data_IF_591107455140
#
_entry.id   IF_591107455140
#
_cell.length_a   1.000
_cell.length_b   1.000
_cell.length_c   1.000
_cell.angle_alpha   90.00
_cell.angle_beta   90.00
_cell.angle_gamma   90.00
#
_symmetry.space_group_name_H-M   'P 1'
#
loop_
_entity.id
_entity.type
_entity.pdbx_description
1 polymer ?
#
# COMPACT_ATOMS: atom_id res chain seq x y z
N UNK A 1 -29.01 -5.84 2.74
CA UNK A 1 -28.90 -4.78 4.06
C UNK A 1 -27.59 -3.68 3.03
N UNK A 2 -28.08 -2.70 2.85
CA UNK A 2 -26.92 -1.96 2.41
C UNK A 2 -26.29 -1.49 3.58
N UNK A 3 -24.62 -2.06 3.17
CA UNK A 3 -23.51 -1.62 4.18
C UNK A 3 -23.33 0.30 3.22
N UNK A 4 -23.45 0.57 3.70
CA UNK A 4 -23.68 2.06 3.59
C UNK A 4 -21.78 2.62 3.20
N UNK A 5 -21.79 2.16 2.05
CA UNK A 5 -20.50 3.01 1.05
C UNK A 5 -19.80 4.06 1.83
N UNK A 6 -19.15 3.86 3.25
CA UNK A 6 -18.36 4.91 4.09
C UNK A 6 -16.99 5.14 2.95
N UNK A 7 -16.79 5.87 2.39
CA UNK A 7 -15.66 6.33 1.88
C UNK A 7 -14.89 7.40 2.41
N UNK A 8 -14.61 6.89 3.46
CA UNK A 8 -13.51 7.92 4.22
C UNK A 8 -12.21 8.15 3.80
N UNK A 9 -11.68 9.20 2.91
CA UNK A 9 -10.38 8.83 3.24
C UNK A 9 -9.57 10.18 3.70
N UNK A 10 -8.56 9.55 4.59
CA UNK A 10 -7.84 10.26 5.31
C UNK A 10 -6.68 10.68 5.16
N UNK A 11 -6.39 11.74 4.08
CA UNK A 11 -4.92 11.97 3.86
C UNK A 11 -4.07 12.95 4.73
N UNK A 12 -3.34 12.62 5.69
CA UNK A 12 -2.61 13.44 6.38
C UNK A 12 -1.45 14.49 5.74
N UNK A 13 -0.81 15.28 7.00
CA UNK A 13 0.46 16.70 5.95
C UNK A 13 1.37 15.96 5.36
N UNK A 14 1.64 16.69 4.54
CA UNK A 14 2.50 16.31 3.84
C UNK A 14 3.31 14.87 2.45
N UNK A 15 1.55 14.35 2.79
CA UNK A 15 1.62 13.40 1.88
C UNK A 15 0.96 13.85 0.69
N UNK A 16 1.40 13.17 -0.28
CA UNK A 16 1.64 13.71 -2.17
C UNK A 16 0.35 13.08 -2.40
N UNK A 17 -0.55 13.42 -3.38
CA UNK A 17 -1.65 12.62 -3.68
C UNK A 17 -2.34 13.04 -4.69
N UNK A 18 -2.13 12.45 -6.15
CA UNK A 18 -2.44 12.80 -6.80
C UNK A 18 -3.71 12.81 -7.13
N UNK A 19 -4.75 13.56 -8.45
CA UNK A 19 -6.22 14.33 -8.11
C UNK A 19 -6.56 12.76 -8.88
N UNK A 20 -5.95 12.36 -10.50
CA UNK A 20 -6.09 11.19 -10.55
C UNK A 20 -5.82 9.70 -10.28
N UNK A 21 -5.99 9.26 -8.66
CA UNK A 21 -5.90 8.45 -8.18
C UNK A 21 -7.43 7.71 -7.86
N UNK A 22 -7.50 6.53 -8.24
CA UNK A 22 -8.59 6.10 -7.98
C UNK A 22 -8.88 5.05 -6.40
N UNK A 23 -9.59 6.08 -5.65
CA UNK A 23 -9.53 5.67 -3.83
C UNK A 23 -10.80 5.85 -3.58
N UNK A 24 -11.06 4.16 -3.34
CA UNK A 24 -12.27 3.46 -2.94
C UNK A 24 -12.28 2.71 -1.80
N UNK A 25 -13.22 3.50 -1.06
CA UNK A 25 -13.57 2.72 0.82
C UNK A 25 -12.98 3.42 1.97
N UNK A 26 -12.75 2.86 2.71
CA UNK A 26 -12.00 3.73 3.77
C UNK A 26 -10.49 3.68 3.87
N UNK A 27 -9.68 4.28 3.15
CA UNK A 27 -8.17 4.47 3.43
C UNK A 27 -7.67 5.69 4.08
N UNK A 28 -6.76 5.46 4.84
CA UNK A 28 -6.00 6.24 5.61
C UNK A 28 -4.00 6.32 4.98
N UNK A 29 -4.30 7.78 4.49
CA UNK A 29 -2.84 7.73 4.18
C UNK A 29 -2.05 8.56 4.99
N UNK A 30 -1.06 8.16 5.59
CA UNK A 30 -0.13 8.77 6.20
C UNK A 30 1.09 9.52 5.80
N UNK A 31 1.52 10.21 6.75
CA UNK A 31 2.50 12.15 6.37
C UNK A 31 3.79 10.91 5.52
N UNK A 32 4.26 12.36 4.49
CA UNK A 32 4.99 11.35 3.25
C UNK A 32 4.47 10.55 2.17
N UNK A 33 3.69 9.92 2.25
CA UNK A 33 3.08 9.13 1.29
C UNK A 33 3.23 9.84 -0.01
N UNK A 34 3.61 8.83 -1.02
CA UNK A 34 3.22 9.37 -2.44
C UNK A 34 2.69 8.76 -3.04
N UNK A 35 1.27 9.01 -3.81
CA UNK A 35 0.15 8.36 -5.28
C UNK A 35 0.84 9.18 -6.33
N UNK A 36 0.90 8.62 -7.10
CA UNK A 36 1.25 8.62 -8.58
C UNK A 36 -0.26 9.00 -9.21
N UNK A 37 -0.45 9.12 -9.92
CA UNK A 37 -1.60 9.38 -10.71
C UNK A 37 -1.90 7.86 -11.35
N UNK A 38 -3.26 7.57 -11.98
CA UNK A 38 -3.48 6.44 -12.20
C UNK A 38 -3.37 4.98 -11.16
N UNK A 39 -2.95 5.64 -10.20
CA UNK A 39 -2.79 4.50 -9.02
C UNK A 39 -4.34 4.19 -8.42
N UNK A 40 -4.84 2.95 -7.95
CA UNK A 40 -5.55 2.21 -7.80
C UNK A 40 -5.59 1.82 -6.28
N UNK A 41 -6.18 2.66 -5.38
CA UNK A 41 -6.49 1.76 -3.63
C UNK A 41 -7.84 1.18 -3.61
N UNK A 42 -8.65 0.33 -3.34
CA UNK A 42 -9.43 -0.63 -2.93
C UNK A 42 -9.83 -1.04 -1.83
N UNK A 43 -10.17 -0.64 -1.14
CA UNK A 43 -10.80 -1.06 0.31
C UNK A 43 -12.05 -1.54 0.41
N UNK A 44 -12.45 -2.70 -0.29
CA UNK A 44 -13.26 -3.41 -0.37
C UNK A 44 -14.07 -4.14 0.82
N UNK A 45 -12.83 -5.13 1.29
CA UNK A 45 -12.78 -6.03 2.69
C UNK A 45 -13.01 -5.07 3.83
N UNK A 46 -12.51 -3.95 4.17
CA UNK A 46 -12.11 -3.20 5.47
C UNK A 46 -10.92 -2.01 5.19
N UNK A 47 -10.74 -1.69 5.92
CA UNK A 47 -10.07 -0.02 6.21
C UNK A 47 -9.04 -0.06 5.37
N UNK A 48 -8.27 0.47 4.62
CA UNK A 48 -6.76 0.75 4.40
C UNK A 48 -5.92 1.78 4.98
N UNK A 49 -4.70 1.28 5.92
CA UNK A 49 -4.28 2.38 6.78
C UNK A 49 -2.63 2.32 5.92
N UNK A 50 -2.53 3.49 5.01
CA UNK A 50 -0.69 3.09 4.43
C UNK A 50 -0.52 3.73 5.47
N UNK A 51 1.38 3.58 5.68
CA UNK A 51 2.49 3.91 6.89
C UNK A 51 2.65 4.94 5.73
N UNK A 52 3.80 5.51 7.14
CA UNK A 52 4.88 6.73 6.87
C UNK A 52 5.31 6.36 5.83
N UNK A 53 5.45 7.48 4.84
CA UNK A 53 6.84 7.22 3.98
C UNK A 53 6.28 6.10 2.21
N UNK A 54 5.11 5.80 2.12
CA UNK A 54 5.30 4.57 1.30
C UNK A 54 5.24 5.58 -0.27
N UNK A 55 5.55 4.56 -0.89
CA UNK A 55 5.14 5.37 -2.42
C UNK A 55 4.63 4.50 -3.39
N UNK A 56 3.44 4.96 -4.17
CA UNK A 56 2.53 3.88 -5.01
C UNK A 56 2.77 4.99 -6.34
N UNK A 57 3.17 3.81 -7.49
CA UNK A 57 3.59 4.26 -8.69
C UNK A 57 2.19 3.84 -9.54
N UNK A 58 2.64 4.77 -10.78
CA UNK A 58 1.59 5.00 -11.86
C UNK A 58 1.02 3.41 -12.07
N UNK A 59 -0.44 2.97 -12.44
CA UNK A 59 -1.26 1.63 -12.79
C UNK A 59 -0.42 0.79 -11.52
N UNK A 60 0.09 1.16 -10.33
CA UNK A 60 0.07 0.54 -8.96
C UNK A 60 -1.54 0.04 -8.57
N UNK A 61 -1.97 -1.27 -8.44
CA UNK A 61 -3.14 -1.03 -7.68
C UNK A 61 -3.27 -2.26 -6.58
N UNK A 62 -3.99 -1.53 -5.12
CA UNK A 62 -3.38 -2.09 -4.16
C UNK A 62 -5.24 -2.50 -3.49
N UNK A 63 -5.52 -3.53 -3.55
CA UNK A 63 -6.39 -4.05 -3.40
C UNK A 63 -6.80 -5.33 -2.10
N UNK A 64 -7.72 -4.58 -1.13
CA UNK A 64 -8.02 -5.20 0.25
C UNK A 64 -9.27 -5.62 -0.33
N UNK A 65 -9.33 -7.02 -0.61
CA UNK A 65 -10.87 -8.12 -1.26
C UNK A 65 -11.04 -9.33 0.12
N UNK A 66 -11.92 -9.75 0.16
CA UNK A 66 -12.25 -10.85 0.83
C UNK A 66 -12.27 -11.84 0.18
N UNK A 67 -11.71 -13.25 0.22
CA UNK A 67 -11.97 -14.39 -0.63
C UNK A 67 -13.28 -14.57 -0.51
N UNK A 68 -13.89 -15.06 -1.63
CA UNK A 68 -15.38 -15.37 -1.43
C UNK A 68 -15.66 -16.64 -1.18
N UNK A 69 -15.35 -17.20 -0.35
CA UNK A 69 -15.68 -18.59 0.30
C UNK A 69 -16.43 -18.30 1.80
N UNK A 70 -17.60 -17.91 2.17
CA UNK A 70 -19.00 -17.51 3.41
C UNK A 70 -18.43 -18.11 4.24
N UNK A 71 -17.51 -18.12 5.16
CA UNK A 71 -17.73 -18.35 6.35
C UNK A 71 -16.55 -17.80 7.43
N UNK A 72 -16.84 -16.67 7.34
CA UNK A 72 -16.19 -15.47 8.50
C UNK A 72 -17.38 -14.95 9.53
N UNK A 73 -17.64 -15.49 10.55
CA UNK A 73 -18.49 -14.89 11.75
C UNK A 73 -18.44 -13.36 11.74
N UNK A 74 -19.48 -12.83 11.80
CA UNK A 74 -19.79 -11.11 11.49
C UNK A 74 -19.20 -10.96 13.31
N UNK A 75 -18.29 -11.65 13.59
CA UNK A 75 -17.67 -10.65 15.08
C UNK A 75 -16.51 -10.75 15.01
N UNK A 76 -15.55 -11.57 13.88
CA UNK A 76 -14.33 -10.71 13.67
C UNK A 76 -13.77 -9.78 12.75
N UNK A 77 -14.20 -8.65 13.68
CA UNK A 77 -14.47 -6.81 13.31
C UNK A 77 -13.36 -7.23 12.82
N UNK A 78 -13.87 -6.23 11.28
CA UNK A 78 -12.62 -5.63 10.99
C UNK A 78 -11.03 -5.61 10.47
N UNK A 79 -10.78 -6.24 9.66
CA UNK A 79 -9.40 -7.02 8.76
C UNK A 79 -9.01 -5.88 8.68
N UNK A 80 -8.46 -4.71 9.24
CA UNK A 80 -7.41 -3.22 8.86
C UNK A 80 -6.22 -3.82 7.88
N UNK A 81 -6.26 -4.02 6.86
CA UNK A 81 -5.22 -4.28 5.77
C UNK A 81 -3.83 -2.72 6.56
N UNK A 82 -2.79 -3.22 7.43
CA UNK A 82 -2.23 -2.15 7.60
C UNK A 82 -0.74 -2.94 6.37
N UNK A 83 -0.74 -1.80 6.27
CA UNK A 83 0.56 -1.24 5.79
C UNK A 83 1.72 -0.67 6.35
N UNK A 84 3.36 -0.91 6.72
CA UNK A 84 4.19 -0.33 7.09
C UNK A 84 4.25 0.61 6.66
N UNK A 85 5.70 1.64 6.89
CA UNK A 85 6.15 2.49 6.90
C UNK A 85 7.50 2.20 5.55
N UNK A 86 7.72 3.04 4.38
CA UNK A 86 8.69 3.05 3.90
C UNK A 86 8.13 1.62 2.29
N UNK A 87 7.32 1.51 2.36
CA UNK A 87 6.82 0.49 1.21
C UNK A 87 6.76 1.08 -0.21
N UNK A 88 7.71 0.16 -1.30
CA UNK A 88 7.32 1.25 -2.80
C UNK A 88 6.78 0.11 -3.39
N UNK A 89 5.75 0.49 -3.67
CA UNK A 89 4.47 -0.22 -5.30
C UNK A 89 5.28 0.09 -6.64
N UNK A 90 6.00 -0.19 -7.17
CA UNK A 90 6.44 0.10 -8.50
C UNK A 90 4.95 0.50 -9.69
N UNK A 91 5.11 0.71 -10.50
CA UNK A 91 4.78 0.58 -12.01
C UNK A 91 3.62 -0.87 -12.26
N UNK A 92 2.47 -0.93 -12.41
CA UNK A 92 1.42 -1.89 -12.51
C UNK A 92 2.10 -2.64 -11.54
N UNK A 93 2.57 -2.75 -10.54
CA UNK A 93 2.29 -3.96 -9.23
C UNK A 93 0.71 -4.33 -8.88
N UNK A 94 0.25 -5.50 -8.44
CA UNK A 94 -1.18 -5.17 -8.12
C UNK A 94 -0.71 -6.09 -6.90
N UNK A 95 -1.06 -5.71 -5.90
CA UNK A 95 -1.11 -6.26 -4.33
C UNK A 95 -2.38 -7.07 -3.81
N UNK A 96 -2.99 -7.97 -3.49
CA UNK A 96 -3.61 -8.09 -2.58
C UNK A 96 -3.22 -8.91 -1.06
N UNK A 97 -2.07 -8.38 -0.82
CA UNK A 97 -1.73 -9.20 0.52
C UNK A 97 -2.65 -8.67 1.52
N UNK A 98 -2.81 -9.96 2.49
CA UNK A 98 -3.31 -9.90 3.53
C UNK A 98 -2.62 -8.98 5.04
N UNK A 99 -0.93 -8.66 4.88
CA UNK A 99 -0.55 -7.92 5.72
C UNK A 99 0.76 -6.92 5.34
N UNK A 100 1.07 -6.37 4.66
CA UNK A 100 2.46 -5.32 4.36
C UNK A 100 3.12 -4.84 5.35
N UNK A 101 3.98 -5.72 5.97
CA UNK A 101 5.36 -5.09 6.99
C UNK A 101 5.91 -3.79 6.55
N UNK A 102 7.20 -3.63 7.24
CA UNK A 102 7.80 -2.04 6.39
C UNK A 102 8.70 -2.72 5.43
N UNK A 103 9.35 -0.89 4.68
CA UNK A 103 10.41 -1.60 4.06
C UNK A 103 10.33 -2.30 2.92
N UNK A 104 9.32 -3.10 2.36
CA UNK A 104 8.89 -3.93 1.31
C UNK A 104 9.46 -2.78 -0.22
N UNK A 105 9.69 -3.58 -1.24
CA UNK A 105 9.84 -3.38 -2.31
C UNK A 105 9.29 -3.81 -3.28
N UNK A 106 7.85 -3.94 -3.73
CA UNK A 106 7.08 -4.47 -5.39
C UNK A 106 7.20 -3.97 -6.33
N UNK A 107 8.42 -4.41 -7.19
CA UNK A 107 8.79 -4.31 -8.67
C UNK A 107 7.88 -4.09 -9.92
N UNK A 108 8.05 -3.42 -10.71
CA UNK A 108 7.23 -3.43 -11.44
C UNK A 108 6.56 -4.55 -11.96
N UNK A 109 5.05 -4.87 -12.49
CA UNK A 109 4.17 -5.64 -12.92
C UNK A 109 4.11 -7.00 -12.05
N UNK A 110 4.40 -7.13 -10.72
CA UNK A 110 4.64 -8.02 -9.52
C UNK A 110 3.02 -7.81 -9.52
N UNK A 111 2.61 -9.50 -8.79
CA UNK A 111 1.31 -10.06 -8.50
C UNK A 111 1.85 -11.03 -7.37
N UNK A 112 0.62 -9.91 -6.45
CA UNK A 112 0.43 -10.51 -5.03
C UNK A 112 -0.51 -10.66 -4.77
N UNK A 113 -0.99 -12.01 -4.13
CA UNK A 113 -2.20 -12.64 -4.17
C UNK A 113 -2.88 -12.58 -2.92
N UNK A 114 -3.80 -12.64 -2.51
CA UNK A 114 -5.06 -12.62 -1.19
C UNK A 114 -4.15 -14.05 -0.46
N UNK A 115 -4.36 -13.41 0.80
CA UNK A 115 -3.93 -14.29 2.03
C UNK A 115 -2.30 -13.87 1.61
N UNK A 116 -1.63 -13.20 1.38
CA UNK A 116 -0.10 -13.34 1.26
C UNK A 116 0.23 -12.51 2.31
N UNK A 117 1.07 -13.43 3.45
CA UNK A 117 1.78 -12.37 4.71
C UNK A 117 3.13 -11.71 4.11
N UNK A 118 3.49 -10.52 3.89
CA UNK A 118 4.33 -10.13 3.53
C UNK A 118 4.88 -9.23 4.76
N UNK A 119 6.09 -9.46 5.22
CA UNK A 119 7.16 -9.58 6.08
C UNK A 119 7.48 -8.09 6.23
N UNK A 120 9.01 -7.84 6.66
CA UNK A 120 9.72 -6.56 6.57
C UNK A 120 10.64 -6.77 5.85
N UNK A 121 11.24 -5.59 5.53
CA UNK A 121 12.27 -5.87 3.76
C UNK A 121 12.44 -6.92 2.65
N UNK A 122 11.05 -6.88 2.54
CA UNK A 122 10.56 -8.35 1.52
C UNK A 122 10.75 -7.16 0.35
N UNK A 123 11.18 -8.23 -0.63
CA UNK A 123 11.35 -7.67 -2.41
C UNK A 123 10.80 -8.25 -3.02
N UNK A 124 9.37 -8.21 -3.72
CA UNK A 124 8.88 -8.92 -4.88
C UNK A 124 9.92 -7.86 -6.29
N UNK A 125 10.13 -9.20 -6.95
CA UNK A 125 11.01 -8.82 -8.41
C UNK A 125 9.93 -8.56 -9.30
N UNK A 126 10.26 -7.93 -10.68
CA UNK A 126 9.31 -7.78 -11.36
C UNK A 126 8.79 -8.83 -12.64
N UNK A 127 7.50 -8.54 -12.75
CA UNK A 127 6.83 -9.69 -13.33
C UNK A 127 6.64 -10.99 -12.55
N UNK A 128 7.09 -11.02 -11.21
CA UNK A 128 6.79 -12.38 -10.17
C UNK A 128 5.18 -12.30 -9.88
N UNK A 129 4.72 -13.82 -9.76
CA UNK A 129 3.30 -13.58 -9.52
C UNK A 129 3.39 -14.86 -8.16
N UNK A 130 2.75 -14.28 -6.90
CA UNK A 130 2.44 -14.96 -5.79
C UNK A 130 1.18 -15.10 -5.66
N UNK A 131 0.68 -16.48 -5.97
CA UNK A 131 -0.93 -16.87 -5.99
C UNK A 131 -1.27 -17.39 -4.54
N UNK A 132 0.28 -18.38 -3.77
CA UNK A 132 0.15 -19.30 -3.01
C UNK A 132 0.17 -18.64 -1.38
N UNK A 133 -0.95 -19.12 -0.49
CA UNK A 133 -0.88 -18.71 0.89
C UNK A 133 0.40 -19.02 1.29
N UNK A 134 1.07 -18.08 1.64
CA UNK A 134 2.33 -18.19 2.60
C UNK A 134 2.67 -16.91 2.95
N UNK A 135 3.63 -16.87 4.23
CA UNK A 135 3.97 -16.39 4.98
C UNK A 135 5.83 -15.75 4.25
N UNK A 136 5.78 -14.44 3.87
CA UNK A 136 7.59 -14.48 3.45
C UNK A 136 7.90 -14.14 4.67
N UNK A 137 9.35 -14.76 5.09
CA UNK A 137 9.94 -13.89 5.96
C UNK A 137 10.69 -12.42 5.91
N UNK A 138 11.29 -12.09 6.83
CA UNK A 138 11.79 -11.09 6.78
C UNK A 138 12.85 -10.90 5.68
N UNK A 139 13.49 -9.82 4.95
CA UNK A 139 14.72 -9.80 4.21
C UNK A 139 14.72 -10.48 2.98
N UNK A 140 13.52 -11.16 2.80
CA UNK A 140 13.78 -12.15 1.47
C UNK A 140 12.84 -11.78 0.39
N UNK A 141 13.91 -11.80 -1.26
CA UNK A 141 13.69 -11.52 -2.16
C UNK A 141 13.39 -12.81 -2.70
N UNK A 142 11.74 -12.29 -3.72
CA UNK A 142 11.49 -13.16 -4.54
C UNK A 142 11.84 -13.25 -6.23
N UNK A 143 12.14 -13.90 -7.02
CA UNK A 143 12.09 -13.49 -8.40
C UNK A 143 12.38 -14.53 -8.85
N UNK A 144 12.10 -14.58 -10.67
CA UNK A 144 11.86 -15.35 -11.68
C UNK A 144 10.84 -15.89 -11.52
N UNK A 145 10.08 -16.35 -12.82
CA UNK A 145 9.35 -17.23 -12.83
C UNK A 145 8.54 -18.49 -12.12
N UNK A 146 10.01 -18.96 -11.49
CA UNK A 146 9.49 -20.13 -10.41
C UNK A 146 9.50 -19.42 -9.20
N UNK A 147 8.87 -18.30 -8.70
CA UNK A 147 8.91 -17.87 -7.27
C UNK A 147 9.99 -18.66 -6.25
N UNK A 148 11.48 -18.14 -6.82
CA UNK A 148 12.19 -18.47 -6.33
C UNK A 148 12.75 -17.32 -4.95
N UNK A 149 12.68 -18.05 -4.05
CA UNK A 149 13.51 -16.83 -2.71
C UNK A 149 15.13 -17.21 -2.74
N UNK A 150 15.36 -15.98 -2.12
CA UNK A 150 16.87 -16.10 -2.21
C UNK A 150 16.77 -14.89 -0.39
N UNK A 151 17.33 -14.79 0.52
CA UNK A 151 17.92 -13.69 1.30
C UNK A 151 18.68 -12.74 0.71
N UNK A 152 17.89 -11.68 1.24
CA UNK A 152 18.56 -10.48 0.44
C UNK A 152 19.92 -10.09 1.26
N UNK A 153 20.71 -10.28 0.41
CA UNK A 153 22.06 -10.04 0.40
C UNK A 153 22.29 -8.42 1.02
N UNK A 154 21.62 -7.53 0.91
CA UNK A 154 22.06 -6.23 0.77
C UNK A 154 20.47 -5.71 1.35
N UNK A 155 20.85 -4.80 2.36
CA UNK A 155 20.23 -3.78 2.60
C UNK A 155 19.38 -2.69 1.67
N UNK A 156 18.53 -3.06 1.39
CA UNK A 156 18.08 -1.70 0.45
C UNK A 156 18.14 -0.60 1.52
N UNK A 157 18.87 0.58 0.20
CA UNK A 157 19.18 1.83 0.77
C UNK A 157 17.77 2.64 1.16
N UNK A 158 17.80 3.46 2.06
CA UNK A 158 16.54 4.20 2.43
C UNK A 158 15.90 4.99 1.61
N UNK A 159 14.92 4.93 1.14
CA UNK A 159 14.00 5.55 -0.19
C UNK A 159 14.29 7.02 0.19
N UNK A 160 14.16 7.36 1.42
CA UNK A 160 14.31 8.86 1.65
C UNK A 160 14.66 9.89 0.27
N UNK A 161 15.52 9.31 -0.45
CA UNK A 161 16.16 9.94 -1.57
C UNK A 161 15.50 10.13 -2.70
N UNK A 162 14.81 9.31 -2.88
CA UNK A 162 13.55 9.38 -4.26
C UNK A 162 12.66 9.83 -3.17
N UNK A 163 11.73 9.78 -2.12
CA UNK A 163 10.75 10.53 -1.60
C UNK A 163 10.86 12.12 -1.80
N UNK A 164 12.60 12.51 -1.86
CA UNK A 164 13.02 13.40 -1.43
C UNK A 164 12.70 14.51 -2.60
N UNK A 165 13.11 13.68 -3.86
CA UNK A 165 12.79 14.05 -5.05
C UNK A 165 11.35 14.13 -5.72
N UNK A 166 10.55 13.28 -4.95
CA UNK A 166 9.37 12.91 -6.04
C UNK A 166 8.12 13.92 -5.10
N UNK A 167 8.92 14.53 -3.97
CA UNK A 167 8.11 15.44 -3.31
C UNK A 167 8.26 16.76 -3.79
N UNK A 168 9.84 17.04 -4.60
CA UNK A 168 10.32 18.64 -5.18
C UNK A 168 9.20 18.50 -6.76
N UNK A 169 9.04 17.11 -7.41
CA UNK A 169 9.59 17.72 -9.02
C UNK A 169 7.84 17.03 -8.93
N UNK A 170 6.84 16.24 -8.00
CA UNK A 170 5.67 15.78 -8.55
C UNK A 170 4.32 17.04 -8.16
N UNK A 171 4.37 18.28 -6.95
CA UNK A 171 3.42 19.40 -7.20
C UNK A 171 4.04 20.24 -8.68
N UNK A 172 5.00 20.08 -9.07
CA UNK A 172 5.52 21.18 -10.18
C UNK A 172 4.73 20.51 -11.78
N UNK A 173 4.12 19.56 -11.70
CA UNK A 173 3.61 18.77 -12.64
C UNK A 173 2.29 18.22 -12.81
N UNK A 174 1.57 17.54 -11.81
CA UNK A 174 0.57 17.49 -11.35
C UNK A 174 -0.25 18.23 -10.38
N UNK A 175 -1.61 18.39 -9.87
CA UNK A 175 -2.76 18.66 -9.48
C UNK A 175 -2.45 17.73 -8.27
N UNK A 176 -2.43 17.83 -7.11
CA UNK A 176 -2.49 17.14 -5.80
C UNK A 176 -3.79 17.84 -4.81
N UNK A 177 -4.54 16.32 -4.42
CA UNK A 177 -5.04 16.15 -3.50
C UNK A 177 -4.50 17.32 -2.07
N UNK A 178 -5.71 18.05 -1.52
CA UNK A 178 -5.25 18.60 -0.41
C UNK A 178 -5.74 18.12 0.50
N UNK A 179 -4.00 17.62 1.61
CA UNK A 179 -4.35 17.04 2.91
C UNK A 179 -5.55 17.56 3.46
N UNK A 180 -6.50 16.48 4.16
CA UNK A 180 -7.61 17.02 4.98
C UNK A 180 -8.04 16.58 5.95
N UNK A 181 -6.65 15.74 7.02
CA UNK A 181 -6.69 15.38 8.01
C UNK A 181 -5.47 15.66 8.84
N UNK A 182 -5.18 16.53 9.66
CA UNK A 182 -4.54 17.03 10.55
C UNK A 182 -4.60 16.48 11.90
N UNK A 183 -3.63 15.82 12.70
CA UNK A 183 -4.27 15.32 13.92
C UNK A 183 -3.54 16.14 14.86
N UNK A 184 -3.26 16.95 14.26
CA UNK A 184 -3.04 18.43 15.65
C UNK A 184 -4.44 19.14 16.21
N UNK A 185 -5.11 19.65 15.29
CA UNK A 185 -6.50 19.87 15.08
C UNK A 185 -7.40 19.60 16.01
N UNK A 186 -7.17 18.03 15.98
CA UNK A 186 -8.61 16.91 16.99
C UNK A 186 -7.87 17.05 18.67
N UNK A 187 -6.69 17.62 18.85
CA UNK A 187 -6.41 17.27 20.17
C UNK A 187 -6.46 18.62 20.85
N UNK A 188 -6.80 19.82 20.16
CA UNK A 188 -7.06 21.25 20.63
C UNK A 188 -8.65 21.36 21.09
N UNK A 189 -9.72 20.30 20.64
CA UNK A 189 -10.81 20.70 20.12
C UNK A 189 -11.32 19.53 22.09
N UNK A 190 -10.66 19.32 23.06
CA UNK A 190 -11.15 18.68 23.78
C UNK A 190 -10.02 19.41 25.20
#
# INVERSE_FOLDING_TARGET
>A
MSHAEHNEIKIMAKAIVCEDCSLIGDITISPGCVIHPSATIIAEAGPIVLGENCIVEEYSTIAFRLPTDNKIDPAVEVRTLNIGANNVFEVGSRVEACHIGEKNVFESKCYVGPCVFVSSGCIIGAGVRLVSEQKLPENTVIYGRNCLQREAIDKHGSQTLQIDFLRKVLPNYHHLRKPNYDPKKMRIAT
#
